data_IF_581171497045
#
_entry.id   IF_581171497045
#
_cell.length_a   1.000
_cell.length_b   1.000
_cell.length_c   1.000
_cell.angle_alpha   90.00
_cell.angle_beta   90.00
_cell.angle_gamma   90.00
#
_symmetry.space_group_name_H-M   'P 1'
#
loop_
_entity.id
_entity.type
_entity.pdbx_description
1 polymer ?
#
# COMPACT_ATOMS: atom_id res chain seq x y z
N UNK A 1 1.32 22.42 -45.03
CA UNK A 1 2.79 21.68 -44.68
C UNK A 1 3.42 22.74 -43.64
N UNK A 2 3.53 23.51 -43.66
CA UNK A 2 4.44 24.36 -42.40
C UNK A 2 3.70 24.29 -40.96
N UNK A 3 2.22 24.61 -41.22
CA UNK A 3 1.63 24.32 -39.78
C UNK A 3 1.51 22.92 -39.04
N UNK A 4 1.61 22.19 -40.11
CA UNK A 4 1.47 20.44 -39.50
C UNK A 4 2.81 20.15 -38.83
N UNK A 5 3.88 20.29 -39.39
CA UNK A 5 5.27 20.20 -38.97
C UNK A 5 5.50 21.44 -37.81
N UNK A 6 4.83 22.27 -37.46
CA UNK A 6 5.04 23.06 -36.39
C UNK A 6 4.49 22.78 -34.95
N UNK A 7 3.36 21.59 -35.30
CA UNK A 7 1.88 21.16 -34.54
C UNK A 7 3.18 19.61 -34.32
N UNK A 8 3.83 19.29 -35.18
CA UNK A 8 4.31 17.59 -34.60
C UNK A 8 5.76 18.35 -33.69
N UNK A 9 6.35 19.44 -33.92
CA UNK A 9 7.37 19.75 -33.25
C UNK A 9 6.96 19.96 -31.70
N UNK A 10 5.67 21.02 -31.01
CA UNK A 10 5.52 21.06 -30.38
C UNK A 10 5.12 19.60 -29.52
N UNK A 11 4.43 18.99 -29.98
CA UNK A 11 3.56 17.29 -29.69
C UNK A 11 5.30 16.63 -29.03
N UNK A 12 5.99 16.40 -30.03
CA UNK A 12 7.42 15.74 -30.03
C UNK A 12 8.14 16.65 -28.38
N UNK A 13 8.02 17.91 -28.98
CA UNK A 13 8.95 18.78 -27.28
C UNK A 13 7.72 18.21 -26.14
N UNK A 14 6.88 18.57 -25.76
CA UNK A 14 5.90 18.03 -24.91
C UNK A 14 5.88 16.53 -24.50
N UNK A 15 6.21 15.58 -25.24
CA UNK A 15 6.30 14.42 -25.01
C UNK A 15 7.37 13.95 -24.43
N UNK A 16 8.94 15.03 -25.12
CA UNK A 16 10.08 14.49 -24.14
C UNK A 16 10.30 15.57 -23.10
N UNK A 17 9.34 16.49 -22.73
CA UNK A 17 9.49 16.58 -21.46
C UNK A 17 8.56 16.37 -19.88
N UNK A 18 7.48 15.29 -20.41
CA UNK A 18 6.79 14.80 -19.32
C UNK A 18 7.23 13.31 -19.19
N UNK A 19 8.08 13.40 -18.04
CA UNK A 19 8.48 12.00 -17.74
C UNK A 19 7.63 11.75 -16.48
N UNK A 20 6.47 10.78 -17.13
CA UNK A 20 5.67 10.09 -16.07
C UNK A 20 6.60 9.09 -15.00
N UNK A 21 7.06 9.47 -14.30
CA UNK A 21 7.42 8.57 -12.88
C UNK A 21 6.23 8.46 -11.85
N UNK A 22 6.21 6.71 -12.19
CA UNK A 22 5.59 5.93 -11.40
C UNK A 22 5.52 6.37 -9.52
N UNK A 23 5.13 6.54 -8.51
CA UNK A 23 4.87 6.53 -7.29
C UNK A 23 4.75 4.70 -7.00
N UNK A 24 5.88 4.32 -5.65
CA UNK A 24 5.76 3.60 -5.17
C UNK A 24 5.97 3.42 -3.46
N UNK A 25 5.12 2.84 -2.93
CA UNK A 25 4.84 2.26 -1.67
C UNK A 25 5.58 1.25 -1.66
N UNK A 26 7.30 1.46 -0.64
CA UNK A 26 7.33 0.23 0.23
C UNK A 26 7.34 0.10 1.54
N UNK A 27 6.42 -0.86 2.38
CA UNK A 27 6.17 -1.25 3.74
C UNK A 27 6.99 -2.29 4.27
N UNK A 28 7.06 -2.24 5.17
CA UNK A 28 7.78 -3.06 6.43
C UNK A 28 6.54 -3.40 7.24
N UNK A 29 6.08 -4.18 7.69
CA UNK A 29 5.15 -4.65 8.59
C UNK A 29 5.30 -5.49 9.50
N UNK A 30 4.73 -5.17 10.99
CA UNK A 30 5.17 -6.15 11.83
C UNK A 30 3.79 -6.03 12.54
N UNK A 31 3.13 -7.51 12.65
CA UNK A 31 2.12 -7.80 13.43
C UNK A 31 2.08 -8.29 14.88
N UNK A 32 1.66 -7.78 15.74
CA UNK A 32 1.19 -8.14 17.07
C UNK A 32 0.06 -8.45 17.54
N UNK A 33 -0.18 -10.31 17.89
CA UNK A 33 -1.64 -10.39 19.02
C UNK A 33 -1.06 -11.06 20.00
N UNK A 34 -1.69 -10.91 21.81
CA UNK A 34 -0.77 -12.19 22.15
C UNK A 34 -1.66 -13.73 22.08
N UNK A 35 -3.12 -13.88 21.91
CA UNK A 35 -3.67 -15.32 21.42
C UNK A 35 -4.56 -15.13 20.41
N UNK A 36 -4.26 -15.26 19.47
CA UNK A 36 -4.41 -15.78 17.97
C UNK A 36 -5.53 -16.98 18.04
N UNK A 37 -6.49 -17.18 17.71
CA UNK A 37 -7.28 -18.52 17.51
C UNK A 37 -6.56 -18.79 16.06
N UNK A 38 -5.96 -18.29 14.78
CA UNK A 38 -5.58 -18.53 14.12
C UNK A 38 -4.43 -17.68 13.74
N UNK A 39 -2.87 -18.23 14.03
CA UNK A 39 -1.46 -17.54 13.49
C UNK A 39 -1.27 -17.12 12.29
N UNK A 40 -2.11 -17.38 11.23
CA UNK A 40 -1.79 -17.04 9.88
C UNK A 40 -2.62 -15.97 9.38
N UNK A 41 -1.69 -14.57 9.21
CA UNK A 41 -2.52 -13.73 9.00
C UNK A 41 -2.40 -13.13 7.28
N UNK A 42 -3.71 -12.62 6.73
CA UNK A 42 -3.17 -12.03 5.37
C UNK A 42 -3.05 -10.74 5.62
N UNK A 43 -2.08 -10.09 4.50
CA UNK A 43 -2.16 -8.33 4.47
C UNK A 43 -2.11 -8.49 3.04
N UNK A 44 -2.89 -7.42 2.80
CA UNK A 44 -2.17 -6.80 1.11
C UNK A 44 -2.19 -5.57 2.01
N UNK A 45 -1.36 -4.76 0.70
CA UNK A 45 -0.78 -3.33 0.45
C UNK A 45 -2.02 -3.05 -1.15
N UNK A 46 -2.84 -2.06 -1.26
CA UNK A 46 -4.28 -1.72 -1.92
C UNK A 46 -3.60 -0.46 -2.16
N UNK A 47 -3.88 0.26 -3.06
CA UNK A 47 -4.65 1.26 -3.24
C UNK A 47 -5.75 2.41 -3.39
N UNK A 48 -6.08 2.80 -2.76
CA UNK A 48 -7.92 3.64 -2.38
C UNK A 48 -8.26 4.97 -3.77
N UNK A 49 -8.43 4.51 -4.99
CA UNK A 49 -8.58 4.85 -5.41
C UNK A 49 -10.34 5.94 -5.84
N UNK A 50 -9.83 6.96 -5.64
CA UNK A 50 -11.07 7.98 -5.51
C UNK A 50 -12.67 7.87 -5.61
N UNK A 51 -12.30 7.30 -7.52
CA UNK A 51 -13.91 6.91 -7.86
C UNK A 51 -13.56 5.84 -8.91
N UNK A 52 -13.99 4.11 -7.69
CA UNK A 52 -15.22 3.36 -8.18
C UNK A 52 -14.95 2.03 -7.07
N UNK A 53 -15.75 1.22 -7.71
CA UNK A 53 -16.76 0.62 -6.92
C UNK A 53 -16.06 -0.26 -6.18
N UNK A 54 -16.39 -1.15 -5.05
CA UNK A 54 -15.99 -1.75 -3.73
C UNK A 54 -15.74 -2.89 -4.47
N UNK A 55 -15.40 -3.52 -5.45
CA UNK A 55 -15.12 -4.34 -6.32
C UNK A 55 -13.87 -4.53 -7.25
N UNK A 56 -13.46 -3.56 -7.41
CA UNK A 56 -12.46 -3.50 -8.30
C UNK A 56 -11.10 -4.11 -7.46
N UNK A 57 -10.50 -5.16 -8.54
CA UNK A 57 -9.22 -6.29 -8.18
C UNK A 57 -8.25 -5.75 -8.95
N UNK A 58 -8.17 -4.67 -9.58
CA UNK A 58 -6.85 -3.89 -9.65
C UNK A 58 -6.50 -3.27 -8.57
N UNK A 59 -7.08 -2.93 -7.61
CA UNK A 59 -6.11 -1.60 -6.47
C UNK A 59 -5.30 -2.32 -5.50
N UNK A 60 -5.33 -3.56 -5.88
CA UNK A 60 -4.34 -4.65 -4.83
C UNK A 60 -2.63 -4.49 -5.34
N UNK A 61 -2.07 -3.54 -4.98
CA UNK A 61 -0.60 -3.18 -5.32
C UNK A 61 0.60 -4.29 -4.49
N UNK A 62 0.08 -5.26 -3.38
CA UNK A 62 0.92 -6.54 -3.36
C UNK A 62 0.38 -7.25 -2.20
N UNK A 63 0.64 -8.60 -1.90
CA UNK A 63 0.35 -9.21 -0.56
C UNK A 63 1.57 -10.26 -0.24
N UNK A 64 0.88 -10.31 0.79
CA UNK A 64 1.66 -11.76 1.60
C UNK A 64 0.95 -11.80 3.19
N UNK A 65 1.30 -13.41 3.60
CA UNK A 65 1.07 -14.39 4.30
C UNK A 65 2.43 -13.81 5.90
N UNK A 66 1.57 -13.28 6.85
CA UNK A 66 1.88 -13.08 7.81
C UNK A 66 1.80 -14.49 9.17
N UNK A 67 3.03 -14.73 9.82
CA UNK A 67 2.76 -15.87 10.72
C UNK A 67 2.85 -15.05 12.26
N UNK A 68 2.06 -14.91 13.21
CA UNK A 68 1.83 -14.23 14.58
C UNK A 68 2.63 -15.65 15.64
N UNK A 69 3.22 -14.92 16.45
CA UNK A 69 4.00 -15.77 17.64
C UNK A 69 4.76 -16.27 17.67
N UNK A 70 5.61 -15.62 16.59
CA UNK A 70 7.12 -15.80 16.44
C UNK A 70 8.44 -14.94 17.34
N UNK A 71 9.27 -15.33 17.60
CA UNK A 71 10.47 -14.87 18.31
C UNK A 71 11.73 -14.26 17.89
N UNK A 72 12.26 -13.83 16.57
CA UNK A 72 11.70 -12.39 16.85
C UNK A 72 10.64 -12.31 16.06
N UNK A 73 9.81 -11.34 16.33
CA UNK A 73 8.92 -10.81 15.25
C UNK A 73 9.16 -11.36 13.84
N UNK A 74 8.39 -11.25 12.78
CA UNK A 74 8.28 -11.62 11.22
C UNK A 74 8.46 -10.30 10.98
N UNK A 75 8.78 -9.62 9.86
CA UNK A 75 8.58 -8.77 9.37
C UNK A 75 7.85 -9.17 7.63
N UNK A 76 7.30 -8.46 7.64
CA UNK A 76 6.61 -8.40 6.10
C UNK A 76 7.05 -7.39 4.97
N UNK A 77 7.73 -7.85 4.13
CA UNK A 77 7.63 -6.57 3.44
C UNK A 77 6.85 -6.55 1.98
N UNK A 78 6.15 -4.97 1.83
CA UNK A 78 5.35 -5.75 0.85
C UNK A 78 5.78 -4.37 -0.03
N UNK A 79 5.69 -4.38 -1.47
CA UNK A 79 6.03 -3.12 -2.62
C UNK A 79 4.90 -3.02 -3.86
N UNK A 80 3.84 -1.96 -3.20
CA UNK A 80 3.22 -1.23 -4.75
C UNK A 80 3.72 0.07 -5.50
N UNK A 81 3.66 -0.43 -6.63
CA UNK A 81 4.09 0.90 -7.23
C UNK A 81 2.97 1.29 -8.85
N UNK A 82 2.32 2.50 -8.85
CA UNK A 82 1.62 2.58 -9.74
C UNK A 82 1.76 4.29 -10.08
N UNK A 83 1.56 4.32 -11.64
CA UNK A 83 1.37 5.76 -12.00
C UNK A 83 -0.33 6.90 -11.86
N UNK A 84 -0.21 7.03 -10.80
CA UNK A 84 -1.80 7.78 -10.94
C UNK A 84 -1.30 9.51 -11.00
N UNK A 85 -2.30 9.87 -11.80
CA UNK A 85 -2.39 11.45 -11.36
C UNK A 85 -2.32 12.02 -9.98
N UNK A 86 -3.89 11.64 -9.72
CA UNK A 86 -4.45 11.67 -8.74
C UNK A 86 -3.31 11.71 -7.29
N UNK A 87 -2.27 10.83 -7.16
CA UNK A 87 -1.03 10.38 -6.52
C UNK A 87 -1.86 9.23 -5.58
N UNK A 88 -0.86 8.08 -5.57
CA UNK A 88 -1.37 7.08 -4.69
C UNK A 88 -2.28 7.52 -3.34
N UNK A 89 -3.12 6.41 -2.99
CA UNK A 89 -3.99 6.53 -1.03
C UNK A 89 -3.39 5.28 -1.10
N UNK A 90 -2.05 4.80 -0.71
CA UNK A 90 -1.63 3.57 -0.21
C UNK A 90 -2.73 3.13 1.43
N UNK A 91 -2.77 1.85 1.41
CA UNK A 91 -3.57 1.24 2.35
C UNK A 91 -3.47 0.06 2.87
N UNK A 92 -3.00 -0.57 3.82
CA UNK A 92 -3.49 -2.24 4.46
C UNK A 92 -4.76 -2.15 4.57
N UNK A 93 -4.92 -3.34 4.29
CA UNK A 93 -6.51 -4.02 4.24
C UNK A 93 -5.84 -5.75 5.10
N UNK A 94 -6.02 -5.58 6.25
CA UNK A 94 -5.59 -6.88 6.85
C UNK A 94 -6.35 -7.87 7.68
N UNK A 95 -6.48 -9.24 7.20
CA UNK A 95 -7.02 -10.44 8.00
C UNK A 95 -6.69 -11.49 8.96
N UNK A 96 -7.51 -10.96 9.80
CA UNK A 96 -6.48 -11.68 10.75
C UNK A 96 -6.98 -12.67 11.94
N UNK A 97 -7.09 -13.31 13.12
CA UNK A 97 -7.96 -14.25 13.98
C UNK A 97 -7.08 -13.35 15.06
N UNK A 98 -7.38 -12.63 15.24
CA UNK A 98 -7.23 -11.73 16.51
C UNK A 98 -8.61 -11.37 17.57
N UNK A 99 -8.95 -12.44 18.24
CA UNK A 99 -10.43 -12.17 18.37
C UNK A 99 -10.48 -13.33 19.58
N UNK A 100 -11.57 -13.24 20.68
CA UNK A 100 -11.90 -13.90 21.42
C UNK A 100 -12.84 -15.25 21.32
N UNK A 101 -13.71 -15.29 19.78
CA UNK A 101 -14.05 -15.77 19.06
C UNK A 101 -13.39 -16.70 18.32
N UNK A 102 -13.80 -17.93 18.53
CA UNK A 102 -13.68 -19.16 17.59
C UNK A 102 -14.13 -18.94 16.50
N UNK A 103 -13.29 -19.43 15.32
CA UNK A 103 -13.58 -19.28 13.62
C UNK A 103 -13.93 -18.16 13.07
N UNK A 104 -13.70 -16.97 14.08
CA UNK A 104 -13.85 -15.31 13.64
C UNK A 104 -12.57 -15.04 13.27
N UNK A 105 -13.09 -14.53 12.07
CA UNK A 105 -11.62 -13.27 11.24
C UNK A 105 -12.33 -11.75 11.58
N UNK A 106 -11.10 -11.17 11.61
CA UNK A 106 -11.92 -9.92 11.60
C UNK A 106 -10.48 -8.92 10.38
N UNK A 107 -11.38 -7.62 9.76
CA UNK A 107 -10.68 -6.85 9.02
C UNK A 107 -10.36 -5.68 9.98
N UNK A 108 -8.94 -5.16 9.36
CA UNK A 108 -7.98 -3.89 9.85
C UNK A 108 -7.71 -3.03 8.96
N UNK A 109 -8.10 -2.23 8.38
CA UNK A 109 -7.81 -1.44 7.29
C UNK A 109 -6.87 -0.34 7.86
N UNK A 110 -5.71 -0.14 7.50
CA UNK A 110 -5.04 1.13 7.85
C UNK A 110 -4.47 2.13 6.58
N UNK A 111 -5.22 3.27 6.61
CA UNK A 111 -4.55 4.33 5.84
C UNK A 111 -3.28 4.61 5.88
N UNK A 112 -1.99 4.52 5.17
CA UNK A 112 -0.78 5.13 5.35
C UNK A 112 -0.56 6.02 4.54
N UNK A 113 -1.10 6.45 3.59
CA UNK A 113 -1.21 8.27 3.32
C UNK A 113 -2.27 8.73 2.17
N UNK A 114 -2.62 9.98 2.32
CA UNK A 114 -3.70 10.52 1.40
C UNK A 114 -2.53 11.25 0.48
N UNK A 115 -2.78 11.09 -1.11
CA UNK A 115 -2.34 11.71 -1.97
C UNK A 115 -0.95 11.81 -2.03
N UNK A 116 -0.68 10.86 -2.08
CA UNK A 116 1.08 10.57 -1.83
C UNK A 116 1.44 10.51 -3.29
N UNK A 117 2.52 11.60 -3.68
CA UNK A 117 2.83 11.84 -5.29
C UNK A 117 4.16 11.94 -5.36
N UNK A 118 5.02 11.07 -4.14
CA UNK A 118 6.47 10.41 -4.11
C UNK A 118 6.28 9.40 -3.35
N UNK A 119 7.33 8.41 -3.50
CA UNK A 119 7.87 6.98 -3.34
C UNK A 119 8.12 7.69 -1.67
N UNK A 120 7.93 6.51 -0.96
CA UNK A 120 7.88 6.03 0.72
C UNK A 120 8.23 4.99 0.45
N UNK A 121 8.82 4.70 1.86
CA UNK A 121 9.32 3.46 3.03
C UNK A 121 8.57 4.24 4.20
N UNK A 122 7.71 3.40 4.54
CA UNK A 122 6.66 2.90 5.60
C UNK A 122 7.34 2.02 6.64
N UNK A 123 7.37 2.11 7.58
CA UNK A 123 7.90 1.44 9.10
C UNK A 123 6.11 1.01 9.71
N UNK A 124 5.85 -0.16 9.60
CA UNK A 124 4.24 -0.05 10.44
C UNK A 124 4.57 -1.44 11.85
N UNK A 125 4.12 -0.86 13.11
CA UNK A 125 4.15 -1.79 13.91
C UNK A 125 2.70 -1.62 14.09
N UNK A 126 1.76 -2.37 14.07
CA UNK A 126 0.30 -2.88 14.78
C UNK A 126 0.19 -3.89 15.67
N UNK A 127 -0.62 -3.84 16.45
CA UNK A 127 -1.32 -4.55 17.69
C UNK A 127 -2.53 -4.43 17.79
N UNK A 128 -2.77 -5.69 17.49
CA UNK A 128 -4.35 -6.30 16.41
C UNK A 128 -5.22 -6.41 17.79
N UNK A 129 -4.48 -6.43 19.21
CA UNK A 129 -5.31 -6.80 20.33
C UNK A 129 -5.91 -5.58 20.32
N UNK A 130 -5.07 -4.45 20.58
CA UNK A 130 -5.75 -2.97 20.25
C UNK A 130 -5.96 -2.37 19.27
N UNK A 131 -5.98 -3.18 17.98
CA UNK A 131 -6.41 -2.31 16.61
C UNK A 131 -6.00 -1.20 16.59
N UNK A 132 -4.55 -0.75 17.62
CA UNK A 132 -3.52 0.58 17.68
C UNK A 132 -2.10 0.48 16.69
N UNK A 133 -1.79 1.36 15.60
CA UNK A 133 -0.65 0.94 15.10
C UNK A 133 0.06 2.19 15.19
N UNK A 134 1.18 1.83 15.06
CA UNK A 134 2.31 2.85 14.60
C UNK A 134 3.37 2.96 13.57
N UNK A 135 2.98 3.94 12.72
CA UNK A 135 3.52 4.28 11.49
C UNK A 135 4.58 5.13 11.74
N UNK A 136 5.60 5.00 10.92
CA UNK A 136 6.58 6.06 10.79
C UNK A 136 7.30 6.46 8.82
N UNK A 137 7.08 6.91 8.33
CA UNK A 137 7.24 7.10 6.81
C UNK A 137 8.67 7.99 6.64
N UNK A 138 8.93 7.82 5.31
CA UNK A 138 10.06 8.67 4.96
C UNK A 138 10.34 8.65 3.22
N UNK A 139 10.60 9.30 2.82
CA UNK A 139 11.02 9.70 1.34
C UNK A 139 11.70 8.52 0.81
N UNK A 140 11.76 7.82 -0.19
CA UNK A 140 11.89 6.46 -0.87
C UNK A 140 13.44 7.79 -1.77
N UNK A 141 14.21 7.34 -1.73
CA UNK A 141 15.14 8.26 -2.39
C UNK A 141 15.97 7.37 -3.48
N UNK A 142 16.05 8.02 -4.62
CA UNK A 142 16.29 6.91 -5.96
C UNK A 142 17.75 7.52 -5.49
#
# INVERSE_FOLDING_TARGET
MRVLLLALLTVSFVASTTRFDSTTAFVKVVLRCKNPKDPNVKVFLMDSDFIENVWDEDDTLDFGNYRLGLTPEMILSLRGQEFEFSGLDPYLYIVHACTDKLNTRKIYNLPLMESMYRSRIFDVVIDLDTETPSVSSRLAYP
#
